data_IF_865624917579
#
_entry.id   IF_865624917579
#
_cell.length_a   1.000
_cell.length_b   1.000
_cell.length_c   1.000
_cell.angle_alpha   90.00
_cell.angle_beta   90.00
_cell.angle_gamma   90.00
#
_symmetry.space_group_name_H-M   'P 1'
#
loop_
_entity.id
_entity.type
_entity.pdbx_description
1 polymer ?
#
# COMPACT_ATOMS: atom_id res chain seq x y z
N UNK A 1 -3.00 13.50 27.73
CA UNK A 1 -4.58 13.91 27.00
C UNK A 1 -4.01 15.05 25.71
N UNK A 2 -4.32 14.87 24.81
CA UNK A 2 -3.53 16.40 23.73
C UNK A 2 -4.91 17.18 23.27
N UNK A 3 -5.70 17.15 24.34
CA UNK A 3 -6.75 17.86 24.35
C UNK A 3 -6.89 19.10 23.82
N UNK A 4 -6.20 20.24 23.72
CA UNK A 4 -5.93 21.24 23.46
C UNK A 4 -5.50 21.22 22.10
N UNK A 5 -4.37 20.30 21.05
CA UNK A 5 -4.20 20.02 19.66
C UNK A 5 -5.39 19.37 19.13
N UNK A 6 -6.99 18.63 19.68
CA UNK A 6 -7.27 17.81 19.12
C UNK A 6 -8.53 19.31 18.93
N UNK A 7 -8.78 20.24 19.97
CA UNK A 7 -9.46 21.44 19.46
C UNK A 7 -9.36 22.46 18.78
N UNK A 8 -7.50 22.99 18.41
CA UNK A 8 -7.13 23.49 17.35
C UNK A 8 -7.52 22.52 15.89
N UNK A 9 -7.06 21.40 15.54
CA UNK A 9 -7.18 20.40 14.44
C UNK A 9 -9.18 20.42 14.02
N UNK A 10 -9.61 20.58 15.21
CA UNK A 10 -11.37 20.65 14.88
C UNK A 10 -11.41 22.10 14.29
N UNK A 11 -11.19 23.41 14.68
CA UNK A 11 -10.68 24.46 14.07
C UNK A 11 -10.29 24.66 12.78
N UNK A 12 -9.14 23.72 12.51
CA UNK A 12 -8.79 23.65 11.19
C UNK A 12 -8.68 22.90 10.22
N UNK A 13 -9.66 21.98 10.55
CA UNK A 13 -10.34 20.93 9.83
C UNK A 13 -10.85 21.12 8.71
N UNK A 14 -11.87 21.82 8.21
CA UNK A 14 -12.28 22.32 7.26
C UNK A 14 -11.20 22.71 5.87
N UNK A 15 -10.01 23.70 6.51
CA UNK A 15 -9.32 24.25 5.84
C UNK A 15 -8.61 22.73 5.39
N UNK A 16 -8.03 21.61 6.57
CA UNK A 16 -7.40 20.76 5.90
C UNK A 16 -7.96 19.75 5.48
N UNK A 17 -9.35 19.37 5.11
CA UNK A 17 -10.14 18.72 4.81
C UNK A 17 -10.64 18.90 3.47
N UNK A 18 -10.38 20.25 2.97
CA UNK A 18 -10.09 20.93 1.29
C UNK A 18 -9.07 20.53 1.08
N UNK A 19 -8.13 20.89 1.54
CA UNK A 19 -6.51 20.80 0.70
C UNK A 19 -6.30 19.45 0.68
N UNK A 20 -6.45 18.43 1.77
CA UNK A 20 -6.23 17.06 1.76
C UNK A 20 -6.98 16.76 0.32
N UNK A 21 -8.21 16.89 0.32
CA UNK A 21 -9.21 16.47 -0.53
C UNK A 21 -8.29 16.57 -2.30
N UNK A 22 -7.94 17.91 -2.03
CA UNK A 22 -7.68 17.97 -4.01
C UNK A 22 -5.94 17.06 -3.88
N UNK A 23 -5.49 17.19 -2.80
CA UNK A 23 -4.26 16.38 -3.13
C UNK A 23 -4.39 15.02 -2.99
N UNK A 24 -5.36 14.22 -3.07
CA UNK A 24 -6.24 12.95 -2.84
C UNK A 24 -6.39 12.84 -4.03
N UNK A 25 -7.36 13.45 -4.51
CA UNK A 25 -8.04 13.60 -5.82
C UNK A 25 -7.02 13.66 -7.08
N UNK A 26 -5.91 14.34 -7.03
CA UNK A 26 -5.13 14.20 -8.02
C UNK A 26 -3.93 13.56 -8.25
N UNK A 27 -3.86 12.85 -6.68
CA UNK A 27 -3.13 11.49 -6.75
C UNK A 27 -3.37 10.55 -6.78
N UNK A 28 -5.08 10.06 -7.25
CA UNK A 28 -5.61 8.96 -6.88
C UNK A 28 -6.76 8.90 -7.94
N UNK A 29 -7.14 9.44 -8.84
CA UNK A 29 -7.65 10.26 -10.05
C UNK A 29 -7.09 8.87 -11.09
N UNK A 30 -5.75 9.65 -11.30
CA UNK A 30 -4.88 8.76 -12.35
C UNK A 30 -4.82 7.20 -12.03
N UNK A 31 -4.39 7.21 -10.81
CA UNK A 31 -4.33 5.67 -10.22
C UNK A 31 -5.99 4.15 -10.50
N UNK A 32 -6.81 5.36 -10.48
CA UNK A 32 -8.22 5.02 -10.31
C UNK A 32 -8.40 4.23 -12.26
N UNK A 33 -8.08 5.24 -12.42
CA UNK A 33 -8.28 4.54 -14.70
C UNK A 33 -7.46 3.28 -14.98
N UNK A 34 -5.62 3.73 -14.68
CA UNK A 34 -4.90 3.07 -14.77
C UNK A 34 -5.16 1.21 -14.30
N UNK A 35 -5.52 1.26 -12.83
CA UNK A 35 -5.94 0.09 -12.44
C UNK A 35 -7.11 -0.38 -12.68
N UNK A 36 -7.85 -0.12 -13.97
CA UNK A 36 -9.36 -0.30 -14.22
C UNK A 36 -9.51 -1.84 -14.06
N UNK A 37 -10.45 -3.08 -13.43
CA UNK A 37 -10.92 -3.97 -13.84
C UNK A 37 -11.21 -4.14 -15.20
N UNK A 38 -11.27 -5.51 -15.56
CA UNK A 38 -11.74 -5.38 -17.51
C UNK A 38 -13.24 -5.80 -17.49
N UNK A 39 -13.63 -4.60 -18.28
CA UNK A 39 -14.53 -4.16 -18.53
C UNK A 39 -15.37 -3.16 -18.28
N UNK A 40 -14.23 -2.21 -17.57
CA UNK A 40 -14.81 -0.86 -17.02
C UNK A 40 -14.26 -0.07 -17.80
N UNK A 41 -15.01 0.81 -18.18
CA UNK A 41 -15.20 1.89 -19.26
C UNK A 41 -14.30 3.31 -18.46
N UNK A 42 -14.35 3.56 -17.48
CA UNK A 42 -13.97 4.40 -16.31
C UNK A 42 -14.52 4.70 -15.03
N UNK A 43 -13.55 5.10 -13.98
CA UNK A 43 -13.54 5.04 -12.66
C UNK A 43 -13.18 6.35 -12.55
N UNK A 44 -13.87 7.40 -11.92
CA UNK A 44 -13.20 8.39 -11.22
C UNK A 44 -14.22 8.97 -9.81
N UNK A 45 -13.76 9.83 -9.14
CA UNK A 45 -14.53 10.64 -7.94
C UNK A 45 -15.74 11.32 -8.66
N UNK A 46 -16.63 10.98 -8.95
CA UNK A 46 -18.19 11.64 -8.79
C UNK A 46 -18.10 12.60 -7.85
N UNK A 47 -18.27 12.52 -6.39
CA UNK A 47 -17.59 13.26 -5.39
C UNK A 47 -16.67 12.43 -4.53
N UNK A 48 -15.59 13.23 -3.52
CA UNK A 48 -14.84 13.54 -2.53
C UNK A 48 -14.69 14.50 -1.60
N UNK A 49 -14.96 14.01 -0.36
CA UNK A 49 -15.39 14.81 0.73
C UNK A 49 -15.02 14.01 1.64
N UNK A 50 -13.74 14.54 2.74
CA UNK A 50 -13.16 14.17 3.77
C UNK A 50 -14.01 14.47 4.96
N UNK A 51 -15.24 14.98 4.86
CA UNK A 51 -16.71 15.58 5.92
C UNK A 51 -15.70 16.55 6.41
N UNK A 52 -16.95 16.64 7.66
CA UNK A 52 -16.79 18.00 9.00
C UNK A 52 -16.08 17.66 9.98
N UNK A 53 -16.61 16.44 10.13
CA UNK A 53 -15.87 15.18 11.51
C UNK A 53 -14.33 15.34 11.61
N UNK A 54 -13.52 16.03 12.56
CA UNK A 54 -11.90 16.35 12.63
C UNK A 54 -11.81 14.63 12.59
N UNK A 55 -10.28 14.21 12.71
CA UNK A 55 -9.68 13.01 13.35
C UNK A 55 -9.20 13.18 14.72
N UNK A 56 -9.20 12.48 15.33
CA UNK A 56 -8.83 12.86 17.08
C UNK A 56 -7.52 12.13 16.69
N UNK A 57 -6.19 12.80 17.60
CA UNK A 57 -4.92 12.61 18.30
C UNK A 57 -4.91 11.49 19.23
N UNK A 58 -4.21 10.82 19.59
CA UNK A 58 -4.78 10.14 21.01
C UNK A 58 -3.46 9.78 21.53
N UNK A 59 -2.32 10.30 21.23
CA UNK A 59 -1.07 10.37 21.64
C UNK A 59 0.22 10.98 20.31
N UNK A 60 1.03 11.51 21.34
CA UNK A 60 2.24 12.12 20.80
C UNK A 60 3.56 11.20 21.12
N UNK A 61 4.15 11.09 20.28
CA UNK A 61 5.94 10.53 20.60
C UNK A 61 7.04 11.07 19.75
N UNK A 62 8.02 11.75 20.34
CA UNK A 62 9.21 12.67 20.08
C UNK A 62 10.36 11.83 19.82
N UNK A 63 10.69 11.80 18.47
CA UNK A 63 11.49 11.01 18.20
C UNK A 63 13.14 11.89 18.66
N UNK A 64 14.24 12.00 19.36
CA UNK A 64 15.34 12.74 19.21
C UNK A 64 16.42 11.82 18.77
N UNK A 65 16.12 11.26 16.69
CA UNK A 65 17.38 10.61 16.30
C UNK A 65 18.64 11.37 15.36
N UNK A 66 17.71 12.53 14.96
CA UNK A 66 19.16 13.32 13.80
C UNK A 66 19.01 14.74 14.58
N UNK A 67 20.33 15.67 14.66
CA UNK A 67 20.48 16.74 14.82
C UNK A 67 19.63 17.75 13.28
N UNK A 68 18.73 18.78 13.61
CA UNK A 68 18.39 19.22 12.76
C UNK A 68 16.67 18.82 12.09
N UNK A 69 16.30 18.43 12.79
CA UNK A 69 15.09 17.82 12.89
C UNK A 69 14.59 17.26 13.97
N UNK A 70 13.06 17.43 14.03
CA UNK A 70 12.10 16.71 14.81
C UNK A 70 11.27 15.77 14.57
N UNK A 71 11.25 14.90 15.06
CA UNK A 71 10.36 13.38 14.15
C UNK A 71 9.46 13.23 15.70
N UNK A 72 8.37 13.31 14.82
CA UNK A 72 7.22 13.23 15.54
C UNK A 72 5.97 12.53 15.43
N UNK A 73 5.68 11.68 15.87
CA UNK A 73 4.89 10.32 15.51
C UNK A 73 3.19 10.52 16.54
N UNK A 74 2.36 10.72 15.41
CA UNK A 74 1.58 10.86 16.12
C UNK A 74 0.09 9.83 15.76
N UNK A 75 0.01 9.07 17.00
CA UNK A 75 -1.70 8.50 17.03
C UNK A 75 -3.02 9.21 16.68
N UNK A 76 -3.36 8.22 15.42
CA UNK A 76 -4.23 9.13 14.63
C UNK A 76 -5.36 8.46 14.48
N UNK A 77 -6.21 8.50 14.92
CA UNK A 77 -7.83 8.04 14.93
C UNK A 77 -8.70 9.32 13.57
N UNK A 78 -9.41 8.13 13.33
CA UNK A 78 -10.49 8.67 12.28
C UNK A 78 -11.67 8.18 11.73
N UNK A 79 -12.50 8.37 11.74
CA UNK A 79 -14.13 7.39 11.77
C UNK A 79 -15.35 8.76 11.72
N UNK A 80 -14.67 9.98 11.06
CA UNK A 80 -16.15 11.00 10.53
C UNK A 80 -16.90 10.97 9.78
N UNK A 81 -17.58 11.56 9.22
CA UNK A 81 -18.96 11.45 7.90
C UNK A 81 -18.07 12.33 6.41
N UNK A 82 -16.96 11.27 5.89
CA UNK A 82 -16.42 11.65 4.34
C UNK A 82 -17.97 11.48 3.61
N UNK A 83 -18.03 12.00 2.55
CA UNK A 83 -18.69 11.52 1.44
C UNK A 83 -17.94 11.44 0.14
N UNK A 84 -17.82 9.81 -0.22
CA UNK A 84 -16.61 9.18 -1.30
C UNK A 84 -17.35 8.79 -2.01
N UNK A 85 -17.63 8.91 -3.49
CA UNK A 85 -18.94 8.61 -4.68
C UNK A 85 -18.11 8.29 -5.48
N UNK A 86 -17.74 6.65 -6.36
CA UNK A 86 -17.04 6.66 -7.57
C UNK A 86 -18.33 6.90 -8.33
N UNK A 87 -17.93 7.29 -9.84
CA UNK A 87 -18.51 7.10 -10.83
C UNK A 87 -18.33 6.02 -11.65
N UNK A 88 -19.09 5.15 -11.40
CA UNK A 88 -18.59 3.55 -12.12
C UNK A 88 -18.90 3.30 -13.84
N UNK A 89 -18.14 3.81 -14.78
CA UNK A 89 -19.01 3.51 -15.67
C UNK A 89 -18.29 1.69 -16.54
N UNK A 90 -19.23 1.15 -16.38
CA UNK A 90 -19.18 -0.45 -17.34
C UNK A 90 -19.88 -0.92 -18.68
N UNK A 91 -19.35 -1.76 -19.44
CA UNK A 91 -19.59 -2.46 -20.54
C UNK A 91 -21.25 -2.43 -20.28
N UNK A 92 -21.76 -3.38 -19.26
CA UNK A 92 -23.15 -3.39 -18.72
C UNK A 92 -24.15 -2.55 -18.40
N UNK A 93 -23.56 -1.80 -17.27
CA UNK A 93 -24.17 -0.35 -16.06
C UNK A 93 -23.44 0.33 -15.92
N UNK A 94 -23.79 1.64 -15.35
CA UNK A 94 -23.01 2.54 -14.72
C UNK A 94 -23.80 2.80 -13.65
N UNK A 95 -22.87 2.54 -12.44
CA UNK A 95 -23.48 2.60 -11.07
C UNK A 95 -22.61 3.37 -10.32
N UNK A 96 -23.02 4.31 -9.97
CA UNK A 96 -22.22 5.32 -8.86
C UNK A 96 -21.94 3.72 -7.14
N UNK A 97 -21.18 4.07 -6.87
CA UNK A 97 -20.24 3.42 -5.75
C UNK A 97 -19.81 4.22 -4.74
N UNK A 98 -20.42 4.17 -3.13
CA UNK A 98 -20.27 4.74 -2.00
C UNK A 98 -19.08 4.46 -1.39
N UNK A 99 -18.39 4.74 -1.10
CA UNK A 99 -17.32 4.04 0.26
C UNK A 99 -17.68 4.77 1.51
N UNK A 100 -18.79 3.67 2.68
CA UNK A 100 -19.36 4.68 3.81
C UNK A 100 -18.29 4.02 4.74
N UNK A 101 -18.51 4.35 6.36
CA UNK A 101 -17.99 4.15 7.15
C UNK A 101 -16.61 3.65 7.48
N UNK A 102 -16.13 4.51 6.70
CA UNK A 102 -14.74 4.91 7.05
C UNK A 102 -14.20 5.32 8.14
N UNK A 103 -13.34 4.04 8.54
CA UNK A 103 -12.41 4.24 9.50
C UNK A 103 -11.16 4.60 9.47
N UNK A 104 -10.53 5.05 9.92
CA UNK A 104 -8.86 5.52 10.13
C UNK A 104 -7.88 5.36 11.17
N UNK A 105 -7.06 4.02 11.27
CA UNK A 105 -6.48 4.07 12.89
C UNK A 105 -4.92 3.69 11.87
N UNK A 106 -4.12 4.80 12.42
CA UNK A 106 -2.61 4.78 12.09
C UNK A 106 -1.91 5.45 12.90
N UNK A 107 -0.70 5.75 12.48
CA UNK A 107 0.30 6.66 13.08
C UNK A 107 0.86 6.98 12.14
N UNK A 108 0.87 8.36 12.15
CA UNK A 108 1.27 9.39 11.43
C UNK A 108 2.42 9.82 11.61
N UNK A 109 3.42 9.90 10.61
CA UNK A 109 5.10 10.51 11.19
C UNK A 109 4.97 11.88 10.64
N UNK A 110 5.37 13.12 11.47
CA UNK A 110 5.60 14.04 10.91
C UNK A 110 7.42 14.33 11.18
N UNK A 111 8.15 14.71 10.23
CA UNK A 111 9.43 15.08 10.46
C UNK A 111 9.25 16.83 10.21
N UNK A 112 9.66 17.91 11.11
CA UNK A 112 9.94 19.19 10.96
C UNK A 112 11.08 19.20 10.36
N UNK A 113 11.43 19.93 9.56
CA UNK A 113 12.81 20.12 8.94
C UNK A 113 13.40 21.68 9.47
N UNK A 114 14.32 21.66 10.45
CA UNK A 114 14.62 23.26 11.21
C UNK A 114 15.49 23.94 10.36
N UNK A 115 14.99 24.64 10.19
CA UNK A 115 16.10 26.40 9.98
C UNK A 115 16.28 27.02 10.69
N UNK A 116 17.35 27.57 11.04
CA UNK A 116 17.64 29.18 11.24
C UNK A 116 16.95 30.77 11.10
N UNK A 117 16.10 30.74 10.17
CA UNK A 117 14.97 31.49 9.61
C UNK A 117 13.73 31.56 10.06
N UNK A 118 12.97 31.78 10.60
CA UNK A 118 11.83 32.57 10.88
C UNK A 118 10.96 31.79 10.29
N UNK A 119 10.06 30.62 10.21
CA UNK A 119 9.27 30.43 11.32
C UNK A 119 10.22 28.85 12.18
N UNK A 120 11.46 29.13 11.46
CA UNK A 120 12.38 27.87 12.26
C UNK A 120 11.98 26.59 11.59
N UNK A 121 11.06 26.70 10.55
CA UNK A 121 11.08 25.01 10.36
C UNK A 121 10.93 25.66 8.21
N UNK A 122 11.75 25.16 7.81
CA UNK A 122 11.84 25.02 6.30
C UNK A 122 10.92 24.52 5.27
N UNK A 123 10.22 23.06 6.04
CA UNK A 123 9.46 22.14 5.57
C UNK A 123 8.97 20.63 6.57
N UNK A 124 7.97 20.45 6.20
CA UNK A 124 7.48 19.54 6.95
C UNK A 124 7.12 18.11 6.11
N UNK A 125 7.33 17.25 6.71
CA UNK A 125 7.37 15.61 5.98
C UNK A 125 6.67 14.81 6.29
N UNK A 126 5.09 13.99 5.58
CA UNK A 126 4.34 13.38 6.38
C UNK A 126 4.43 12.17 5.54
N UNK A 127 4.44 10.99 6.24
CA UNK A 127 4.04 9.56 6.20
C UNK A 127 2.92 8.83 7.47
N UNK A 128 2.66 7.68 6.81
CA UNK A 128 2.08 6.78 7.55
C UNK A 128 2.94 5.51 7.85
N UNK A 129 2.94 5.04 9.14
CA UNK A 129 3.99 4.48 9.78
C UNK A 129 3.81 3.09 9.10
N UNK A 130 4.57 2.19 9.01
CA UNK A 130 4.59 0.68 8.49
C UNK A 130 4.20 -0.19 9.57
N UNK A 131 4.87 0.34 10.67
CA UNK A 131 4.70 -0.69 12.15
C UNK A 131 4.14 0.45 13.02
N UNK A 132 2.75 0.40 14.02
CA UNK A 132 1.64 -0.92 13.58
C UNK A 132 1.21 -0.47 11.88
N UNK A 133 0.81 -1.36 11.64
CA UNK A 133 -0.22 -1.43 9.95
C UNK A 133 -1.53 -0.23 10.13
N UNK A 134 -1.29 0.53 8.86
CA UNK A 134 -2.29 1.49 9.14
C UNK A 134 -3.84 0.65 8.96
N UNK A 135 -4.70 0.54 9.77
CA UNK A 135 -5.88 -0.07 9.40
C UNK A 135 -7.08 1.31 8.91
N UNK A 136 -7.26 0.99 7.60
CA UNK A 136 -8.26 1.44 6.74
C UNK A 136 -9.52 0.66 6.59
N UNK A 137 -10.64 0.98 7.02
CA UNK A 137 -11.72 -0.06 7.16
C UNK A 137 -12.90 0.42 6.37
N UNK A 138 -13.68 0.56 5.53
CA UNK A 138 -14.80 1.15 4.76
C UNK A 138 -15.61 -0.15 4.14
N UNK A 139 -16.85 0.25 4.27
CA UNK A 139 -18.14 -0.77 3.71
C UNK A 139 -18.21 0.26 2.13
N UNK A 140 -18.69 -0.80 1.26
CA UNK A 140 -18.55 -0.33 -0.23
C UNK A 140 -20.41 -0.30 -0.45
N UNK A 141 -21.07 0.30 -0.87
CA UNK A 141 -22.29 0.45 -1.31
C UNK A 141 -22.69 0.97 -2.97
N UNK A 142 -23.46 -0.53 -3.77
CA UNK A 142 -23.99 0.45 -5.30
C UNK A 142 -25.01 1.32 -4.84
N UNK A 143 -25.65 2.31 -5.57
CA UNK A 143 -26.58 3.01 -5.54
C UNK A 143 -27.43 2.74 -6.54
N UNK A 144 -28.40 1.73 -5.97
CA UNK A 144 -29.56 1.42 -7.11
C UNK A 144 -29.41 0.48 -7.63
N UNK A 145 -28.10 -0.62 -6.92
CA UNK A 145 -28.21 -1.74 -7.31
C UNK A 145 -27.30 -2.82 -6.82
N UNK A 146 -27.04 -3.79 -7.05
CA UNK A 146 -25.86 -4.71 -6.48
C UNK A 146 -24.48 -4.44 -6.59
N UNK A 147 -23.63 -4.19 -5.73
CA UNK A 147 -21.91 -4.80 -6.05
C UNK A 147 -21.57 -5.69 -6.69
N UNK A 148 -22.41 -6.73 -6.60
CA UNK A 148 -22.33 -8.40 -7.56
C UNK A 148 -22.58 -8.01 -8.82
N UNK A 149 -23.32 -6.80 -9.27
CA UNK A 149 -23.49 -6.54 -10.97
C UNK A 149 -22.43 -6.66 -11.41
N UNK A 150 -21.46 -6.15 -10.62
CA UNK A 150 -20.03 -5.87 -11.76
C UNK A 150 -18.64 -6.35 -11.00
N UNK A 151 -18.40 -7.79 -11.48
CA UNK A 151 -18.08 -9.04 -10.72
C UNK A 151 -16.09 -8.05 -10.40
N UNK A 152 -15.33 -8.01 -9.60
CA UNK A 152 -14.01 -7.87 -9.14
C UNK A 152 -13.79 -6.53 -8.69
N UNK A 153 -15.09 -5.77 -8.72
CA UNK A 153 -15.20 -4.35 -8.61
C UNK A 153 -14.17 -4.05 -6.84
N UNK A 154 -14.96 -5.10 -6.09
CA UNK A 154 -14.76 -4.43 -4.80
C UNK A 154 -13.02 -4.98 -4.41
N UNK A 155 -12.87 -6.13 -4.83
CA UNK A 155 -11.47 -6.24 -4.79
C UNK A 155 -10.26 -5.01 -5.55
N UNK A 156 -10.31 -4.95 -6.86
CA UNK A 156 -9.86 -3.67 -7.81
C UNK A 156 -9.63 -2.26 -6.39
N UNK A 157 -10.93 -2.37 -6.33
CA UNK A 157 -11.02 -0.94 -5.13
C UNK A 157 -10.26 -1.38 -3.71
N UNK A 158 -10.33 -2.46 -3.04
CA UNK A 158 -9.49 -2.37 -2.04
C UNK A 158 -8.13 -2.94 -2.40
N UNK A 159 -7.75 -3.21 -3.68
CA UNK A 159 -5.78 -3.19 -3.98
C UNK A 159 -5.90 -1.88 -4.19
N UNK A 160 -6.71 -1.08 -4.73
CA UNK A 160 -6.05 0.06 -4.93
C UNK A 160 -5.88 0.90 -3.72
N UNK A 161 -7.06 1.06 -3.27
CA UNK A 161 -6.62 1.55 -1.47
C UNK A 161 -5.36 0.98 -0.52
N UNK A 162 -5.30 0.01 -1.19
CA UNK A 162 -3.80 -0.78 -0.35
C UNK A 162 -2.75 -0.17 -1.02
N UNK A 163 -2.57 -0.26 -2.29
CA UNK A 163 -1.72 0.54 -2.99
C UNK A 163 -1.16 1.98 -2.60
N UNK A 164 -2.12 2.92 -2.49
CA UNK A 164 -1.89 3.95 -2.45
C UNK A 164 -1.17 4.35 -0.98
N UNK A 165 -2.02 3.17 -0.12
CA UNK A 165 -1.38 3.59 0.90
C UNK A 165 -0.03 2.94 1.34
N UNK A 166 0.14 2.05 0.94
CA UNK A 166 1.49 1.29 1.05
C UNK A 166 2.99 2.01 0.01
N UNK A 167 2.16 2.55 -1.44
CA UNK A 167 3.05 3.06 -2.19
C UNK A 167 3.53 4.51 -2.17
N UNK A 168 2.64 5.08 -1.43
CA UNK A 168 2.35 6.65 -1.44
C UNK A 168 2.53 7.21 -0.66
N UNK A 169 1.66 6.73 0.52
CA UNK A 169 1.58 7.76 1.90
C UNK A 169 2.40 6.99 3.04
N UNK A 170 2.73 5.97 2.89
CA UNK A 170 3.43 5.06 3.86
C UNK A 170 4.67 5.24 3.95
N UNK A 171 5.99 5.12 5.13
CA UNK A 171 7.40 5.38 5.24
C UNK A 171 8.00 3.56 4.49
N UNK A 172 8.90 4.28 3.51
CA UNK A 172 9.88 5.92 3.82
C UNK A 172 8.67 6.84 2.62
N UNK A 173 8.04 6.24 1.43
CA UNK A 173 7.19 7.66 1.12
C UNK A 173 6.51 8.36 1.72
N UNK A 174 6.86 9.56 1.31
CA UNK A 174 6.00 10.54 2.20
C UNK A 174 5.68 11.83 1.41
N UNK A 175 5.19 12.80 1.82
CA UNK A 175 4.65 14.45 1.41
C UNK A 175 5.68 15.13 2.10
N UNK A 176 6.58 15.48 1.20
CA UNK A 176 6.95 16.98 1.59
C UNK A 176 6.58 17.86 1.27
N UNK A 177 6.51 19.02 2.41
CA UNK A 177 5.13 20.29 2.24
C UNK A 177 6.58 21.18 2.59
N UNK A 178 7.37 22.10 1.49
CA UNK A 178 7.93 23.07 1.51
C UNK A 178 7.03 24.31 2.55
N UNK A 179 7.82 25.00 3.49
CA UNK A 179 7.14 26.42 4.15
C UNK A 179 7.93 27.43 4.14
N UNK A 180 7.59 28.15 3.04
CA UNK A 180 8.72 29.26 2.46
C UNK A 180 8.25 29.29 0.85
N UNK A 181 9.26 30.20 0.15
CA UNK A 181 9.61 30.57 -1.31
C UNK A 181 11.13 29.99 -1.51
N UNK A 182 11.00 29.05 -2.54
CA UNK A 182 11.91 28.34 -2.59
C UNK A 182 13.01 27.46 -1.61
N UNK A 183 12.17 26.86 -1.27
CA UNK A 183 13.54 25.87 -0.08
C UNK A 183 13.34 25.09 -1.08
N UNK A 184 14.59 24.49 -0.99
CA UNK A 184 15.40 23.17 -1.61
C UNK A 184 14.75 22.05 -0.31
N UNK A 185 14.10 20.93 -1.35
CA UNK A 185 13.52 19.75 -1.05
C UNK A 185 13.85 18.89 -1.25
N UNK A 186 15.40 18.63 -2.11
CA UNK A 186 16.07 17.80 -2.91
C UNK A 186 16.27 16.47 -1.84
N UNK A 187 16.72 17.02 -0.31
CA UNK A 187 17.32 16.08 0.49
C UNK A 187 16.13 15.45 1.11
N UNK A 188 14.91 16.07 1.05
CA UNK A 188 13.62 15.26 1.91
C UNK A 188 12.76 14.34 0.65
N UNK A 189 13.08 14.73 -0.57
CA UNK A 189 12.26 13.43 -1.36
C UNK A 189 13.11 12.31 -1.36
N UNK A 190 12.45 11.12 -1.51
CA UNK A 190 12.87 9.80 -1.62
C UNK A 190 13.28 9.52 -2.97
N UNK A 191 14.31 9.51 -2.84
CA UNK A 191 15.52 9.06 -4.22
C UNK A 191 15.86 6.88 -4.06
N UNK A 192 16.31 6.86 -5.38
CA UNK A 192 16.48 5.73 -5.12
C UNK A 192 17.37 5.11 -4.75
N UNK A 193 18.06 4.09 -3.94
CA UNK A 193 18.83 4.03 -3.31
C UNK A 193 19.73 2.82 -3.95
N UNK A 194 19.31 2.03 -4.86
CA UNK A 194 19.83 0.92 -5.56
C UNK A 194 19.12 0.08 -6.18
N UNK A 195 19.53 -0.93 -7.14
CA UNK A 195 18.67 -1.98 -7.58
C UNK A 195 19.24 -3.58 -6.68
N UNK A 196 17.73 -3.80 -6.67
CA UNK A 196 18.03 -5.13 -6.38
C UNK A 196 18.12 -6.62 -7.45
N UNK A 197 18.78 -7.40 -7.84
CA UNK A 197 18.82 -8.62 -8.72
C UNK A 197 17.99 -9.51 -7.91
N UNK A 198 16.87 -10.20 -8.37
CA UNK A 198 16.57 -11.04 -7.57
C UNK A 198 16.00 -12.43 -8.77
N UNK A 199 16.93 -13.29 -8.60
CA UNK A 199 16.92 -14.51 -9.58
C UNK A 199 15.61 -15.34 -8.64
N UNK A 200 14.31 -15.80 -9.07
CA UNK A 200 13.22 -16.67 -8.56
C UNK A 200 13.82 -17.97 -9.11
N UNK A 201 14.06 -18.97 -8.64
CA UNK A 201 14.82 -20.13 -8.95
C UNK A 201 14.12 -21.10 -9.10
N UNK A 202 13.28 -21.49 -7.65
CA UNK A 202 12.06 -22.89 -7.63
C UNK A 202 11.46 -22.63 -6.48
N UNK A 203 10.05 -23.39 -6.39
CA UNK A 203 9.39 -24.01 -5.22
C UNK A 203 9.55 -25.00 -5.23
N UNK A 204 9.02 -25.60 -3.72
CA UNK A 204 8.86 -26.89 -3.11
C UNK A 204 7.80 -26.93 -2.96
N UNK A 205 6.84 -28.24 -2.80
CA UNK A 205 6.11 -28.47 -1.91
C UNK A 205 4.36 -27.45 -1.89
N UNK A 206 4.52 -27.01 -3.32
CA UNK A 206 3.18 -26.08 -3.11
C UNK A 206 2.27 -26.64 -2.80
N UNK A 207 1.36 -25.96 -2.24
CA UNK A 207 -0.49 -26.45 -1.82
C UNK A 207 -1.45 -26.77 -2.57
N UNK A 208 -1.35 -27.72 -3.65
CA UNK A 208 -2.67 -27.81 -4.25
C UNK A 208 -3.51 -27.34 -4.14
N UNK A 209 -4.13 -26.64 -5.21
CA UNK A 209 -5.84 -26.30 -4.78
C UNK A 209 -6.94 -26.65 -6.05
N UNK A 210 -6.12 -27.09 -6.61
CA UNK A 210 -6.93 -27.79 -7.68
C UNK A 210 -7.70 -29.63 -7.10
N UNK A 211 -8.83 -29.36 -7.90
CA UNK A 211 -10.05 -30.81 -7.40
C UNK A 211 -9.13 -31.83 -8.83
N UNK A 212 -8.92 -31.76 -10.05
CA UNK A 212 -8.34 -32.65 -11.04
C UNK A 212 -7.34 -31.31 -11.39
N UNK A 213 -6.06 -32.59 -11.54
CA UNK A 213 -4.82 -31.78 -11.70
C UNK A 213 -4.06 -31.25 -10.58
N UNK A 214 -2.74 -30.23 -11.11
CA UNK A 214 -2.10 -29.57 -10.03
C UNK A 214 -2.32 -28.48 -10.78
N UNK A 215 -1.86 -27.69 -9.57
CA UNK A 215 -1.74 -25.81 -9.64
C UNK A 215 -0.69 -25.51 -11.04
N UNK A 216 -0.89 -24.60 -11.78
CA UNK A 216 -0.03 -23.90 -12.65
C UNK A 216 0.52 -22.89 -12.04
N UNK A 217 1.52 -22.52 -11.07
CA UNK A 217 2.34 -21.80 -10.50
C UNK A 217 3.24 -20.87 -11.50
N UNK A 218 2.69 -19.66 -10.60
CA UNK A 218 3.54 -18.42 -11.23
C UNK A 218 4.15 -17.27 -9.60
N UNK A 219 5.15 -16.87 -10.02
CA UNK A 219 5.23 -16.07 -8.84
C UNK A 219 5.51 -14.50 -9.38
N UNK A 220 4.89 -13.49 -8.74
CA UNK A 220 4.51 -12.33 -8.78
C UNK A 220 5.88 -11.68 -7.78
N UNK A 221 6.11 -10.87 -7.67
CA UNK A 221 7.30 -10.00 -6.89
C UNK A 221 7.35 -8.87 -7.01
N UNK A 222 7.64 -7.66 -6.00
CA UNK A 222 7.48 -6.36 -5.98
C UNK A 222 8.30 -5.88 -4.36
N UNK A 223 8.99 -4.65 -4.89
CA UNK A 223 9.07 -3.84 -3.58
C UNK A 223 7.81 -3.32 -3.26
N UNK A 224 7.24 -2.30 -4.41
CA UNK A 224 6.68 -1.80 -4.10
C UNK A 224 5.40 -2.32 -4.89
N UNK A 225 4.07 -2.50 -4.51
CA UNK A 225 2.56 -3.62 -4.66
C UNK A 225 2.71 -2.96 -6.65
N UNK A 226 2.77 -1.33 -6.94
CA UNK A 226 2.38 -0.48 -8.54
C UNK A 226 3.33 -1.45 -9.33
N UNK A 227 4.47 -1.56 -8.74
CA UNK A 227 5.78 -2.03 -9.58
C UNK A 227 5.86 -3.88 -9.89
N UNK A 228 4.97 -4.43 -9.60
CA UNK A 228 4.69 -5.88 -10.17
C UNK A 228 5.81 -6.47 -11.52
N UNK A 229 6.44 -7.45 -10.98
CA UNK A 229 7.19 -8.32 -12.08
C UNK A 229 6.31 -9.71 -12.10
N UNK A 230 6.11 -10.53 -12.90
CA UNK A 230 5.80 -11.92 -12.92
C UNK A 230 6.59 -13.09 -14.14
N UNK A 231 6.82 -14.17 -13.02
CA UNK A 231 7.54 -15.42 -13.85
C UNK A 231 6.46 -15.87 -14.79
N UNK A 232 7.29 -16.50 -15.48
CA UNK A 232 6.01 -17.45 -16.65
C UNK A 232 5.69 -18.46 -15.38
N UNK A 233 4.41 -18.84 -15.89
CA UNK A 233 3.53 -20.04 -15.26
C UNK A 233 4.30 -21.30 -15.43
N UNK A 234 4.16 -22.41 -15.15
CA UNK A 234 4.70 -23.93 -15.24
C UNK A 234 3.28 -24.42 -14.93
N UNK A 235 2.92 -25.14 -15.98
CA UNK A 235 1.86 -25.73 -15.52
C UNK A 235 1.70 -27.49 -14.77
N UNK A 236 0.69 -27.73 -14.34
CA UNK A 236 0.60 -28.91 -14.15
C UNK A 236 1.92 -29.13 -12.48
N UNK A 237 2.40 -28.67 -11.89
CA UNK A 237 3.89 -28.79 -11.28
C UNK A 237 3.67 -28.00 -9.64
N UNK A 238 3.72 -28.69 -8.54
CA UNK A 238 4.11 -28.86 -7.15
C UNK A 238 5.46 -28.33 -6.73
N UNK A 239 6.18 -28.51 -7.75
CA UNK A 239 7.96 -28.17 -7.57
C UNK A 239 8.67 -27.41 -9.01
N UNK A 240 7.86 -26.33 -9.12
CA UNK A 240 7.92 -25.77 -10.60
C UNK A 240 9.65 -24.90 -10.18
N UNK A 241 9.95 -24.97 -11.14
CA UNK A 241 11.75 -24.34 -11.50
C UNK A 241 11.36 -22.98 -12.56
N UNK A 242 12.01 -21.84 -12.43
CA UNK A 242 11.61 -21.09 -13.31
C UNK A 242 13.20 -20.03 -13.64
N UNK A 243 13.62 -20.29 -12.86
CA UNK A 243 15.38 -19.44 -12.86
C UNK A 243 14.85 -17.97 -13.61
N UNK A 244 14.40 -17.24 -13.30
CA UNK A 244 14.21 -15.78 -13.93
C UNK A 244 14.54 -15.05 -12.94
N UNK A 245 15.34 -14.09 -13.40
CA UNK A 245 15.78 -13.29 -12.88
C UNK A 245 15.25 -11.52 -13.24
N UNK A 246 14.86 -10.52 -12.12
CA UNK A 246 13.99 -9.56 -12.16
C UNK A 246 14.82 -8.76 -11.61
N UNK A 247 15.14 -7.36 -12.05
CA UNK A 247 15.21 -6.18 -11.31
C UNK A 247 14.85 -5.12 -10.77
N UNK A 248 14.29 -4.91 -9.15
CA UNK A 248 13.40 -4.33 -8.35
C UNK A 248 14.38 -2.81 -8.21
N UNK A 249 13.77 -1.54 -8.42
CA UNK A 249 14.15 -0.61 -7.13
C UNK A 249 14.12 -0.75 -6.04
N UNK A 250 15.29 -0.04 -5.67
CA UNK A 250 15.06 -0.05 -3.64
C UNK A 250 15.39 1.30 -3.15
N UNK A 251 14.44 2.29 -2.63
CA UNK A 251 14.60 3.56 -2.07
C UNK A 251 14.55 3.59 -0.82
N UNK A 252 14.35 2.91 0.26
CA UNK A 252 14.91 2.68 1.47
C UNK A 252 15.31 1.44 1.80
N UNK A 253 16.35 0.27 1.67
CA UNK A 253 17.26 -0.33 2.39
C UNK A 253 16.72 -0.70 3.97
N UNK A 254 17.07 -0.27 4.33
CA UNK A 254 16.47 0.42 5.95
C UNK A 254 15.17 -0.34 6.32
N UNK A 255 14.07 -0.24 5.66
CA UNK A 255 12.46 -0.42 5.57
C UNK A 255 12.00 -1.59 4.67
N UNK A 256 12.30 -1.06 3.56
CA UNK A 256 11.51 -1.80 2.47
C UNK A 256 11.61 -3.10 2.85
N UNK A 257 10.65 -4.12 2.03
CA UNK A 257 11.11 -5.70 1.86
C UNK A 257 10.56 -5.97 0.43
N UNK A 258 10.71 -6.80 -0.09
CA UNK A 258 10.26 -7.91 -1.59
C UNK A 258 9.27 -8.69 -0.72
N UNK A 259 8.28 -8.27 -1.58
CA UNK A 259 7.03 -9.14 -1.44
C UNK A 259 7.08 -10.25 -2.30
N UNK A 260 6.62 -11.80 -1.96
CA UNK A 260 6.60 -12.41 -2.70
C UNK A 260 5.41 -13.62 -3.06
N UNK A 261 4.49 -13.40 -4.38
CA UNK A 261 3.10 -13.71 -3.76
C UNK A 261 3.14 -15.07 -5.17
N UNK A 262 2.71 -16.16 -4.55
CA UNK A 262 2.57 -17.62 -5.58
C UNK A 262 1.34 -18.02 -5.88
N UNK A 263 0.72 -17.85 -7.33
CA UNK A 263 -0.52 -17.80 -7.50
C UNK A 263 -0.31 -19.14 -8.27
N UNK A 264 -1.25 -19.61 -8.83
CA UNK A 264 -2.64 -20.76 -9.06
C UNK A 264 -2.96 -19.87 -10.18
N UNK A 265 -2.70 -20.22 -11.83
CA UNK A 265 -3.27 -19.41 -12.92
C UNK A 265 -4.39 -19.99 -12.90
N UNK A 266 -5.42 -19.41 -12.86
CA UNK A 266 -6.80 -20.17 -13.31
C UNK A 266 -7.26 -19.49 -15.05
N UNK A 267 -7.53 -20.32 -16.34
CA UNK A 267 -7.69 -19.35 -17.12
C UNK A 267 -9.36 -18.72 -17.53
N UNK A 268 -10.78 -19.18 -16.36
CA UNK A 268 -11.52 -19.16 -16.12
C UNK A 268 -11.91 -18.07 -14.84
N UNK A 269 -10.99 -18.25 -13.82
CA UNK A 269 -11.79 -17.19 -12.52
C UNK A 269 -10.28 -16.38 -12.13
N UNK A 270 -10.12 -16.11 -11.34
CA UNK A 270 -9.13 -15.04 -10.41
C UNK A 270 -8.15 -16.25 -10.17
N UNK A 271 -7.13 -15.86 -10.00
CA UNK A 271 -5.64 -16.68 -9.78
C UNK A 271 -5.96 -16.86 -8.39
N UNK A 272 -6.01 -17.92 -7.87
CA UNK A 272 -5.87 -17.90 -6.38
C UNK A 272 -4.22 -17.89 -5.39
N UNK A 273 -4.42 -17.29 -5.31
CA UNK A 273 -2.89 -17.07 -4.10
C UNK A 273 -2.67 -18.90 -3.04
N UNK A 274 -1.19 -19.15 -3.09
CA UNK A 274 -1.38 -20.46 -3.09
C UNK A 274 0.09 -20.08 -1.97
N UNK A 275 0.52 -19.09 -1.37
CA UNK A 275 1.29 -18.38 -0.44
C UNK A 275 2.04 -17.20 -0.66
N UNK A 276 2.59 -16.11 0.36
CA UNK A 276 3.10 -15.15 0.18
C UNK A 276 4.33 -15.32 1.21
N UNK A 277 5.28 -14.73 0.82
CA UNK A 277 6.47 -14.59 1.65
C UNK A 277 7.20 -12.83 1.56
N UNK A 278 7.85 -12.42 2.59
CA UNK A 278 8.52 -11.03 2.54
C UNK A 278 9.96 -11.45 3.16
N UNK A 279 11.17 -10.42 2.33
CA UNK A 279 12.26 -10.85 2.64
C UNK A 279 12.48 -9.01 2.85
N UNK A 280 12.75 -8.70 3.68
CA UNK A 280 13.84 -7.69 4.06
C UNK A 280 14.76 -7.34 3.52
N UNK A 281 15.12 -5.89 3.05
CA UNK A 281 15.95 -5.46 2.15
C UNK A 281 17.49 -5.04 2.52
N UNK A 282 16.99 -4.60 3.92
CA UNK A 282 18.38 -4.68 5.19
C UNK A 282 19.48 -6.20 5.41
N UNK A 283 18.24 -7.15 5.41
CA UNK A 283 19.02 -8.48 5.16
C UNK A 283 19.84 -8.55 4.45
N UNK A 284 19.54 -8.15 3.03
CA UNK A 284 20.80 -7.97 2.17
C UNK A 284 21.96 -7.42 1.91
N UNK A 285 23.04 -8.24 1.87
CA UNK A 285 24.36 -7.52 1.79
C UNK A 285 24.49 -7.52 0.40
N UNK A 286 25.04 -5.74 0.07
CA UNK A 286 25.47 -5.08 -1.15
C UNK A 286 26.36 -5.62 -1.59
N UNK A 287 26.11 -6.12 -3.33
CA UNK A 287 26.97 -6.81 -3.92
C UNK A 287 27.57 -8.20 -3.96
N UNK A 288 26.96 -8.78 -2.98
CA UNK A 288 27.44 -10.45 -2.35
C UNK A 288 25.85 -11.30 -2.80
N UNK A 289 25.75 -11.95 -3.46
CA UNK A 289 24.68 -13.13 -4.14
C UNK A 289 24.65 -13.99 -2.85
N UNK A 290 23.37 -14.40 -2.50
CA UNK A 290 22.74 -14.89 -1.69
C UNK A 290 21.62 -15.98 -1.92
N UNK A 291 21.77 -17.00 -1.56
CA UNK A 291 20.88 -18.03 -1.66
C UNK A 291 19.73 -18.04 -0.34
N UNK A 292 18.89 -17.81 -0.60
CA UNK A 292 17.53 -17.59 0.25
C UNK A 292 16.48 -18.51 0.03
N UNK A 293 16.13 -19.28 1.04
CA UNK A 293 14.51 -19.75 1.11
C UNK A 293 14.01 -19.49 1.87
N UNK A 294 12.63 -19.14 1.61
CA UNK A 294 11.75 -18.41 1.84
C UNK A 294 10.41 -19.46 2.64
N UNK A 295 10.05 -19.53 3.47
CA UNK A 295 8.54 -20.42 3.62
C UNK A 295 7.61 -19.33 3.28
N UNK A 296 6.56 -20.10 2.49
CA UNK A 296 5.51 -19.79 2.33
C UNK A 296 4.55 -20.01 3.23
N UNK A 297 3.42 -18.15 3.19
CA UNK A 297 2.73 -17.88 4.87
C UNK A 297 0.89 -17.75 3.62
N UNK A 298 0.73 -17.84 4.65
CA UNK A 298 -0.96 -17.45 4.53
C UNK A 298 -1.21 -16.06 4.00
N UNK A 299 -0.36 -15.11 4.96
CA UNK A 299 -0.71 -14.04 5.18
C UNK A 299 0.74 -13.70 5.15
N UNK A 300 1.36 -12.43 4.94
CA UNK A 300 2.67 -11.58 5.99
C UNK A 300 1.98 -10.97 6.97
N UNK A 301 0.71 -10.68 7.31
CA UNK A 301 0.63 -10.05 8.76
C UNK A 301 0.20 -11.40 9.56
N UNK A 302 1.14 -11.65 10.46
CA UNK A 302 0.73 -13.06 11.29
C UNK A 302 -0.12 -12.96 12.18
N UNK A 303 -1.11 -12.29 12.29
CA UNK A 303 -2.43 -11.49 13.09
C UNK A 303 -3.72 -12.03 12.06
N UNK A 304 -3.52 -12.17 10.80
CA UNK A 304 -4.20 -12.18 9.89
C UNK A 304 -4.05 -13.81 9.84
N UNK A 305 -3.25 -14.65 10.27
CA UNK A 305 -3.03 -16.19 9.32
C UNK A 305 -4.00 -17.11 10.43
N UNK A 306 -4.78 -17.57 9.27
CA UNK A 306 -5.61 -18.49 10.12
C UNK A 306 -6.15 -20.29 10.44
N UNK A 307 -4.69 -20.20 9.33
CA UNK A 307 -4.49 -21.29 8.62
C UNK A 307 -2.98 -21.64 9.26
N UNK A 308 -2.39 -22.44 9.60
CA UNK A 308 -0.75 -22.78 9.61
C UNK A 308 -0.66 -23.98 8.99
N UNK A 309 -1.53 -24.76 7.97
CA UNK A 309 -1.15 -25.54 7.22
C UNK A 309 0.07 -25.05 6.33
N UNK A 310 1.33 -26.07 5.86
CA UNK A 310 2.01 -25.78 5.11
C UNK A 310 2.06 -25.49 3.63
N UNK A 311 2.74 -24.94 3.23
CA UNK A 311 2.54 -24.02 1.91
C UNK A 311 3.70 -24.13 0.88
N UNK A 312 4.13 -24.29 1.61
CA UNK A 312 5.92 -25.10 0.54
C UNK A 312 6.93 -23.36 1.09
N UNK A 313 7.84 -23.82 0.24
CA UNK A 313 8.95 -22.64 0.29
C UNK A 313 9.08 -22.09 -1.27
N UNK A 314 9.64 -21.47 -1.21
CA UNK A 314 10.39 -20.46 -2.04
C UNK A 314 12.01 -20.39 -2.17
N UNK A 315 12.59 -20.89 -3.39
CA UNK A 315 14.20 -20.46 -3.43
C UNK A 315 14.37 -19.40 -4.60
N UNK A 316 15.30 -18.77 -3.73
CA UNK A 316 16.07 -17.40 -4.62
C UNK A 316 17.23 -17.22 -4.55
N UNK A 317 17.55 -16.06 -5.11
CA UNK A 317 19.41 -15.83 -5.41
C UNK A 317 19.89 -14.68 -5.66
#
# INVERSE_FOLDING_TARGET
QVKWLNKHLSKLWPFVSQAATAVVKESVEPLLDDYRPPGIKSLKFNKFSLGNVSPKIEGIRIQNLQPGQIIMDIDFRWGGDPSIILAVDARVASLPIQLKDLQVFTVVRVVFQLSEEIPCISAVVVALLAEPEPKIQYTLKAVGGSLTAIPGLSDMIDDTVNSIVNDMLQWPHRLVVPLGVNVDTSELELKPEGKLSVTVVKATSLKNKELIGKSDPYVTLYVRPMFKVKTKVIDDNLNPEWNETFELIVEDKETQSVIFEVYDEDNLQQDKRLGVAKLAVNNIVPETPSEITLKLMQSVDSLKIKDYRDRGSLHLK
#
